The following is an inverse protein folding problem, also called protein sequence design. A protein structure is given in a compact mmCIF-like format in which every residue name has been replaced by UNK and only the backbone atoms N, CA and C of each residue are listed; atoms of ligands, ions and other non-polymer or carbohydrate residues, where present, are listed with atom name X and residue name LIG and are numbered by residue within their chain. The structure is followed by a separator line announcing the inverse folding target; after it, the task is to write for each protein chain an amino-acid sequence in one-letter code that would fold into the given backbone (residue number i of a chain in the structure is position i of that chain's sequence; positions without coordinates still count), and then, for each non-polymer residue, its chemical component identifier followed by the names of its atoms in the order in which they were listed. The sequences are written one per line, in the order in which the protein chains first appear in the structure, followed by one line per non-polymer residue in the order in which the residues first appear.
data_IF_228908493601
#
_entry.id   IF_228908493601
#
_cell.length_a   1.000
_cell.length_b   1.000
_cell.length_c   1.000
_cell.angle_alpha   90.00
_cell.angle_beta   90.00
_cell.angle_gamma   90.00
#
_symmetry.space_group_name_H-M   'P 1'
#
loop_
_entity.id
_entity.type
_entity.pdbx_description
1 polymer ?
#
# COMPACT_ATOMS: atom_id res chain seq x y z
N UNK A 1 -7.77 -23.14 11.30
CA UNK A 1 -7.58 -22.97 12.77
C UNK A 1 -6.93 -21.99 12.58
N UNK A 2 -7.57 -20.51 12.57
CA UNK A 2 -7.14 -19.13 12.66
C UNK A 2 -6.23 -19.14 14.20
N UNK A 3 -4.54 -18.69 14.08
CA UNK A 3 -4.38 -18.74 15.04
C UNK A 3 -4.29 -17.58 16.03
N UNK A 4 -4.24 -17.08 17.05
CA UNK A 4 -4.22 -15.61 17.67
C UNK A 4 -2.53 -15.79 17.69
N UNK A 5 -2.17 -14.67 18.28
CA UNK A 5 -0.95 -14.70 19.46
C UNK A 5 -1.47 -15.38 20.60
N UNK A 6 -0.24 -15.99 21.63
CA UNK A 6 -0.83 -16.21 23.00
C UNK A 6 -1.39 -14.94 23.63
N UNK A 7 -2.10 -15.31 24.71
CA UNK A 7 -2.38 -14.75 25.44
C UNK A 7 -0.59 -13.83 26.31
N UNK A 8 -0.11 -14.16 26.52
CA UNK A 8 0.96 -13.95 27.16
C UNK A 8 1.89 -13.11 25.58
N UNK A 9 1.63 -13.49 24.26
CA UNK A 9 2.47 -12.58 23.24
C UNK A 9 1.92 -11.41 23.42
N UNK A 10 0.27 -11.05 23.75
CA UNK A 10 -0.42 -9.99 23.52
C UNK A 10 0.18 -8.79 24.81
N UNK A 11 0.08 -9.65 26.19
CA UNK A 11 0.31 -8.77 27.39
C UNK A 11 2.28 -8.29 27.41
N UNK A 12 3.06 -8.43 26.40
CA UNK A 12 4.15 -8.13 26.18
C UNK A 12 4.34 -6.87 25.46
N UNK A 13 3.54 -7.12 24.46
CA UNK A 13 2.94 -5.86 23.40
C UNK A 13 2.01 -4.73 24.30
N UNK A 14 1.55 -5.06 24.91
CA UNK A 14 0.40 -4.05 25.81
C UNK A 14 1.67 -3.25 26.88
N UNK A 15 2.61 -4.13 27.53
CA UNK A 15 4.01 -3.55 28.06
C UNK A 15 4.96 -2.89 27.29
N UNK A 16 4.71 -2.67 26.35
CA UNK A 16 5.68 -1.87 25.18
C UNK A 16 6.74 -2.81 25.09
N UNK A 17 6.57 -3.94 25.13
CA UNK A 17 8.08 -4.96 25.11
C UNK A 17 7.89 -5.28 23.71
N UNK A 18 9.18 -5.31 22.79
CA UNK A 18 9.41 -5.97 21.64
C UNK A 18 9.11 -7.55 21.43
N UNK A 19 8.55 -8.41 20.89
CA UNK A 19 8.60 -9.68 20.56
C UNK A 19 9.62 -9.85 19.85
N UNK A 20 10.13 -11.07 19.78
CA UNK A 20 11.00 -12.06 18.67
C UNK A 20 10.80 -11.77 17.36
N UNK A 21 11.62 -11.56 16.67
CA UNK A 21 11.68 -11.47 14.96
C UNK A 21 10.45 -12.78 14.74
N UNK A 22 11.23 -13.76 15.32
CA UNK A 22 10.48 -15.18 14.97
C UNK A 22 8.72 -15.53 15.42
N UNK A 23 8.63 -14.87 16.21
CA UNK A 23 7.61 -14.84 16.47
C UNK A 23 6.05 -13.85 15.87
N UNK A 24 6.87 -12.88 15.79
CA UNK A 24 6.35 -11.69 14.61
C UNK A 24 6.04 -12.60 13.12
N UNK A 25 7.06 -12.93 12.48
CA UNK A 25 7.56 -13.62 11.60
C UNK A 25 6.45 -14.91 11.08
N UNK A 26 6.28 -15.58 12.59
CA UNK A 26 5.17 -17.40 12.29
C UNK A 26 4.08 -15.94 12.55
N UNK A 27 3.44 -15.00 12.87
CA UNK A 27 2.24 -14.40 12.92
C UNK A 27 1.84 -14.10 11.79
N UNK A 28 3.03 -13.61 11.05
CA UNK A 28 2.44 -12.60 9.83
C UNK A 28 2.25 -13.72 8.67
N UNK A 29 3.19 -14.58 8.94
CA UNK A 29 2.79 -15.56 7.38
C UNK A 29 2.50 -16.56 7.26
N UNK A 30 1.23 -16.70 8.38
CA UNK A 30 0.32 -18.02 8.23
C UNK A 30 -0.83 -16.87 7.50
N UNK A 31 -1.67 -17.98 6.47
CA UNK A 31 -2.54 -17.56 5.64
C UNK A 31 -3.49 -16.84 5.89
N UNK A 32 -3.90 -15.82 6.08
CA UNK A 32 -5.18 -14.81 6.16
C UNK A 32 -6.17 -15.56 5.48
N UNK A 33 -6.92 -16.87 6.08
CA UNK A 33 -8.10 -16.78 4.91
C UNK A 33 -8.94 -15.68 4.69
N UNK A 34 -9.19 -15.49 3.67
CA UNK A 34 -10.33 -14.60 3.66
C UNK A 34 -11.62 -15.29 3.13
N UNK A 35 -12.21 -15.40 4.04
CA UNK A 35 -13.65 -15.91 3.95
C UNK A 35 -14.65 -14.59 4.01
N UNK A 36 -15.30 -14.60 3.17
CA UNK A 36 -16.12 -13.87 2.77
C UNK A 36 -15.57 -12.50 2.28
N UNK A 37 -16.69 -11.71 1.75
CA UNK A 37 -16.47 -9.85 1.30
C UNK A 37 -16.04 -9.46 2.63
N UNK A 38 -15.06 -8.62 2.25
CA UNK A 38 -13.89 -7.88 3.60
C UNK A 38 -15.42 -6.80 4.74
N UNK A 39 -15.91 -7.00 5.38
CA UNK A 39 -16.88 -6.48 6.11
C UNK A 39 -16.56 -5.00 6.39
N UNK A 40 -15.24 -5.13 6.56
CA UNK A 40 -14.29 -3.29 6.77
C UNK A 40 -14.57 -2.94 5.22
N UNK A 41 -14.55 -2.79 4.59
CA UNK A 41 -15.47 -1.77 3.28
C UNK A 41 -17.13 -1.76 3.49
N UNK A 42 -17.71 -2.57 3.88
CA UNK A 42 -19.38 -2.93 4.07
C UNK A 42 -19.69 -1.65 5.43
N UNK A 43 -19.02 -1.82 6.14
CA UNK A 43 -19.76 -1.24 7.67
C UNK A 43 -19.46 0.03 7.83
N UNK A 44 -18.55 0.52 7.30
CA UNK A 44 -17.95 2.01 6.90
C UNK A 44 -19.24 2.48 6.07
N UNK A 45 -19.30 2.08 5.02
CA UNK A 45 -20.14 2.18 3.74
C UNK A 45 -21.81 2.85 4.57
N UNK A 46 -22.11 1.55 4.93
CA UNK A 46 -23.73 2.00 5.21
C UNK A 46 -23.71 2.70 6.26
N UNK A 47 -22.91 3.51 6.96
CA UNK A 47 -22.95 4.95 7.49
C UNK A 47 -23.14 5.91 6.87
N UNK A 48 -22.60 5.88 5.58
CA UNK A 48 -22.72 6.99 4.26
C UNK A 48 -23.85 7.12 3.97
N UNK A 49 -24.90 6.11 3.70
CA UNK A 49 -25.64 5.96 3.35
C UNK A 49 -27.65 5.96 4.10
N UNK A 50 -27.00 6.33 5.38
CA UNK A 50 -28.46 6.60 5.93
C UNK A 50 -28.51 8.23 5.90
N UNK A 51 -27.56 9.21 5.36
CA UNK A 51 -27.85 10.64 5.53
C UNK A 51 -27.74 11.18 3.80
N UNK A 52 -28.82 10.53 2.92
CA UNK A 52 -29.00 11.48 1.48
C UNK A 52 -29.86 10.50 0.90
N UNK A 53 -31.41 10.63 1.35
CA UNK A 53 -32.70 10.35 0.55
C UNK A 53 -32.71 11.56 0.14
N UNK A 54 -32.29 12.31 -1.07
CA UNK A 54 -32.58 13.60 -1.77
C UNK A 54 -31.14 14.15 -2.40
N UNK A 55 -31.49 13.90 -3.60
CA UNK A 55 -31.13 14.76 -4.97
C UNK A 55 -29.76 15.84 -4.45
N UNK A 56 -29.01 15.77 -3.63
CA UNK A 56 -27.84 16.28 -3.72
C UNK A 56 -26.41 15.99 -4.57
N UNK A 57 -25.99 16.00 -5.59
CA UNK A 57 -24.43 15.28 -6.00
C UNK A 57 -23.44 16.29 -5.06
N UNK A 58 -23.01 15.51 -4.49
CA UNK A 58 -21.52 15.97 -3.46
C UNK A 58 -20.88 16.32 -4.28
N UNK A 59 -20.77 17.94 -4.76
CA UNK A 59 -19.74 18.64 -5.02
C UNK A 59 -18.76 18.72 -3.92
N UNK A 60 -17.05 18.38 -3.87
CA UNK A 60 -16.70 18.16 -2.79
C UNK A 60 -16.64 19.38 -2.01
N UNK A 61 -17.15 19.50 -0.78
CA UNK A 61 -16.98 20.56 0.22
C UNK A 61 -15.72 20.25 1.33
N UNK A 62 -15.00 21.53 0.85
CA UNK A 62 -13.40 21.66 1.61
C UNK A 62 -14.48 21.84 2.84
N UNK A 63 -14.07 20.60 4.04
CA UNK A 63 -14.44 20.80 5.36
C UNK A 63 -15.05 19.86 5.98
N UNK A 64 -14.88 18.55 5.26
CA UNK A 64 -15.98 17.13 5.59
C UNK A 64 -14.93 16.23 6.02
N UNK A 65 -15.07 16.10 7.39
CA UNK A 65 -14.30 15.13 8.45
C UNK A 65 -13.81 13.60 8.01
N UNK A 66 -13.15 13.41 7.67
CA UNK A 66 -12.28 11.94 7.56
C UNK A 66 -13.28 10.82 7.15
N UNK A 67 -14.70 10.44 7.20
CA UNK A 67 -14.89 9.19 6.64
C UNK A 67 -14.40 8.53 5.59
N UNK A 68 -14.29 7.04 5.30
CA UNK A 68 -13.94 7.00 3.88
C UNK A 68 -15.04 6.48 3.47
N UNK A 69 -15.89 7.65 2.58
CA UNK A 69 -16.85 6.74 1.63
C UNK A 69 -15.73 6.96 0.77
N UNK A 70 -15.80 5.33 0.49
CA UNK A 70 -15.23 4.67 -0.69
C UNK A 70 -15.75 4.79 -1.61
N UNK A 71 -15.30 5.38 -2.85
CA UNK A 71 -16.28 5.17 -3.53
C UNK A 71 -16.82 4.44 -4.72
N UNK A 72 -16.59 2.82 -3.98
CA UNK A 72 -17.03 1.88 -4.32
C UNK A 72 -18.19 1.52 -5.34
N UNK A 73 -19.00 2.49 -4.25
CA UNK A 73 -20.56 2.01 -5.30
C UNK A 73 -20.56 3.14 -6.65
N UNK A 74 -20.03 4.67 -6.08
CA UNK A 74 -19.84 5.46 -7.16
C UNK A 74 -19.07 5.27 -8.28
N UNK A 75 -17.87 4.58 -8.49
CA UNK A 75 -16.94 4.36 -9.58
C UNK A 75 -17.75 2.65 -10.03
N UNK A 76 -18.38 2.09 -9.33
CA UNK A 76 -19.45 0.84 -10.14
C UNK A 76 -20.35 1.52 -10.85
N UNK A 77 -21.10 2.41 -10.56
CA UNK A 77 -22.40 3.35 -11.32
C UNK A 77 -21.96 3.59 -12.07
N UNK A 78 -20.52 4.63 -12.40
CA UNK A 78 -20.33 5.94 -13.24
C UNK A 78 -19.02 4.39 -14.47
N UNK A 79 -18.92 3.34 -14.12
CA UNK A 79 -17.90 2.52 -14.75
C UNK A 79 -18.82 1.52 -15.59
N UNK A 80 -20.31 1.49 -15.32
CA UNK A 80 -21.37 0.74 -16.28
C UNK A 80 -21.91 1.62 -16.82
N UNK A 81 -22.35 2.84 -16.98
CA UNK A 81 -23.14 3.70 -17.92
C UNK A 81 -22.57 3.54 -19.06
N UNK A 82 -23.35 3.22 -20.09
CA UNK A 82 -23.04 3.15 -21.59
C UNK A 82 -22.60 3.91 -22.02
N UNK A 83 -22.64 5.47 -22.16
CA UNK A 83 -21.82 6.39 -22.36
C UNK A 83 -20.29 6.22 -22.22
N UNK A 84 -19.86 6.46 -20.76
CA UNK A 84 -18.69 5.88 -20.33
C UNK A 84 -17.71 5.07 -21.33
N UNK A 85 -18.37 3.48 -21.04
CA UNK A 85 -18.14 2.65 -21.68
C UNK A 85 -18.08 2.73 -23.44
N UNK A 86 -18.52 3.59 -24.07
CA UNK A 86 -18.59 3.54 -25.42
C UNK A 86 -17.46 4.78 -25.23
N UNK A 87 -17.14 5.89 -24.05
CA UNK A 87 -16.15 6.89 -24.57
C UNK A 87 -14.84 5.69 -24.60
N UNK A 88 -14.88 4.99 -23.62
CA UNK A 88 -13.57 4.29 -23.14
C UNK A 88 -13.53 2.88 -23.96
N UNK A 89 -13.94 2.84 -25.11
CA UNK A 89 -14.37 1.89 -26.54
C UNK A 89 -14.71 0.94 -25.79
N UNK A 90 -15.41 0.28 -24.91
CA UNK A 90 -15.92 -1.02 -24.26
C UNK A 90 -17.14 -1.72 -24.49
N UNK A 91 -18.02 -1.13 -25.65
CA UNK A 91 -19.31 -1.58 -25.55
C UNK A 91 -19.40 -2.42 -26.71
N UNK A 92 -18.54 -2.78 -27.59
CA UNK A 92 -18.98 -3.46 -28.71
C UNK A 92 -18.53 -4.83 -28.97
N UNK A 93 -18.20 -5.86 -27.67
CA UNK A 93 -17.64 -7.06 -27.67
C UNK A 93 -19.18 -7.75 -26.56
N UNK A 94 -19.39 -8.83 -27.51
CA UNK A 94 -20.21 -9.81 -27.03
C UNK A 94 -19.50 -10.75 -25.49
N UNK A 95 -18.75 -9.77 -25.21
CA UNK A 95 -17.68 -10.67 -23.92
C UNK A 95 -18.25 -9.88 -22.48
N UNK A 96 -18.89 -8.35 -22.35
CA UNK A 96 -19.49 -8.69 -21.27
C UNK A 96 -20.55 -9.15 -20.92
N UNK A 97 -20.45 -10.00 -20.43
CA UNK A 97 -20.92 -11.33 -19.66
C UNK A 97 -21.57 -10.79 -18.74
N UNK A 98 -20.73 -9.80 -17.64
CA UNK A 98 -21.63 -9.09 -16.16
C UNK A 98 -21.24 -7.74 -16.56
N UNK A 99 -21.81 -7.44 -15.50
CA UNK A 99 -21.27 -5.62 -15.23
C UNK A 99 -20.09 -5.52 -14.47
N UNK A 100 -19.72 -4.43 -15.27
CA UNK A 100 -17.91 -3.74 -14.46
C UNK A 100 -18.14 -3.87 -13.23
N UNK A 101 -17.01 -4.36 -12.30
CA UNK A 101 -16.64 -4.43 -10.98
C UNK A 101 -14.92 -4.56 -10.59
N UNK A 102 -15.22 -4.13 -9.57
CA UNK A 102 -13.37 -3.65 -9.25
C UNK A 102 -12.85 -5.18 -8.80
N UNK A 103 -13.75 -5.97 -8.24
CA UNK A 103 -12.99 -7.50 -8.19
C UNK A 103 -13.94 -8.26 -9.32
N UNK A 104 -12.92 -9.32 -9.83
CA UNK A 104 -13.82 -10.89 -9.71
C UNK A 104 -13.33 -11.73 -8.77
N UNK A 105 -14.44 -12.19 -8.46
CA UNK A 105 -14.47 -12.85 -6.95
C UNK A 105 -14.03 -14.51 -7.31
N UNK A 106 -14.41 -15.07 -8.35
CA UNK A 106 -14.58 -15.79 -9.21
C UNK A 106 -12.95 -16.25 -9.32
N UNK A 107 -12.29 -15.65 -9.52
CA UNK A 107 -10.66 -15.25 -9.71
C UNK A 107 -9.87 -15.28 -8.61
N UNK A 108 -10.49 -14.67 -7.62
CA UNK A 108 -9.58 -14.21 -6.32
C UNK A 108 -9.33 -15.83 -5.55
N UNK A 109 -11.15 -16.18 -5.73
CA UNK A 109 -11.12 -17.54 -4.79
C UNK A 109 -10.43 -18.72 -5.85
N UNK A 110 -10.27 -18.79 -6.97
CA UNK A 110 -9.13 -20.12 -7.27
C UNK A 110 -8.16 -19.70 -7.73
N UNK A 111 -7.61 -18.59 -7.78
CA UNK A 111 -6.09 -18.25 -7.89
C UNK A 111 -5.28 -18.85 -6.35
N UNK A 112 -4.34 -19.68 -7.61
CA UNK A 112 -3.06 -20.40 -7.06
C UNK A 112 -2.28 -19.37 -6.26
N UNK A 113 -1.97 -18.87 -5.36
CA UNK A 113 -1.26 -17.90 -4.47
C UNK A 113 -0.01 -18.85 -4.19
N UNK A 114 1.23 -18.13 -4.64
CA UNK A 114 3.02 -18.35 -3.91
C UNK A 114 2.89 -17.40 -2.74
N UNK A 115 3.08 -18.01 -1.36
CA UNK A 115 3.17 -17.57 -0.13
C UNK A 115 4.97 -16.84 -0.30
N UNK A 116 5.76 -17.04 -1.05
CA UNK A 116 7.39 -16.70 -0.58
C UNK A 116 7.44 -15.66 -1.81
N UNK A 117 7.48 -14.56 -1.60
CA UNK A 117 7.87 -13.43 -2.91
C UNK A 117 9.58 -13.56 -3.15
N UNK A 118 10.28 -13.73 -1.62
CA UNK A 118 11.70 -13.45 -1.82
C UNK A 118 12.72 -14.03 -2.90
N UNK A 119 12.58 -15.33 -3.44
CA UNK A 119 13.23 -15.22 -4.89
C UNK A 119 13.43 -14.06 -5.96
N UNK A 120 11.87 -14.06 -6.01
CA UNK A 120 11.85 -13.06 -7.17
C UNK A 120 12.70 -11.38 -6.73
N UNK A 121 12.25 -10.82 -5.65
CA UNK A 121 13.39 -9.98 -5.14
C UNK A 121 14.52 -10.02 -5.21
N UNK A 122 15.26 -11.40 -5.11
CA UNK A 122 16.75 -11.74 -5.31
C UNK A 122 16.93 -12.01 -6.60
N UNK A 123 15.71 -12.21 -7.90
CA UNK A 123 16.45 -12.41 -8.91
C UNK A 123 16.12 -10.71 -9.56
N UNK A 124 15.65 -9.89 -9.56
CA UNK A 124 14.95 -8.66 -9.60
C UNK A 124 16.64 -7.54 -9.13
N UNK A 125 17.21 -8.03 -7.78
CA UNK A 125 18.41 -7.26 -7.64
C UNK A 125 19.90 -8.15 -8.50
N UNK A 126 19.64 -9.34 -8.44
CA UNK A 126 20.77 -9.86 -9.01
C UNK A 126 20.74 -9.31 -10.71
N UNK A 127 19.59 -9.48 -11.41
CA UNK A 127 19.57 -9.20 -12.67
C UNK A 127 19.70 -7.30 -13.07
N UNK A 128 19.23 -6.54 -12.08
CA UNK A 128 19.78 -4.96 -12.47
C UNK A 128 20.55 -4.20 -12.69
N UNK A 129 20.07 -3.77 -13.73
CA UNK A 129 21.66 -2.64 -14.16
C UNK A 129 21.70 -1.60 -13.69
N UNK A 130 22.72 -1.49 -13.18
CA UNK A 130 23.49 0.15 -12.46
C UNK A 130 23.26 1.01 -13.37
N UNK A 131 22.57 2.59 -13.28
CA UNK A 131 21.64 2.14 -12.31
C UNK A 131 20.58 1.59 -11.73
N UNK A 132 20.23 1.06 -10.38
CA UNK A 132 18.26 0.70 -10.10
C UNK A 132 17.59 0.90 -9.26
N UNK A 133 16.85 1.54 -8.78
CA UNK A 133 16.23 1.92 -8.07
C UNK A 133 14.85 1.14 -7.51
N UNK A 134 14.93 0.86 -6.20
CA UNK A 134 13.29 -0.10 -5.62
C UNK A 134 13.37 0.81 -4.54
N UNK A 135 11.80 1.22 -4.84
CA UNK A 135 10.73 1.71 -3.91
C UNK A 135 10.03 1.16 -2.97
N UNK A 136 9.53 0.81 -1.92
CA UNK A 136 8.91 0.05 -1.21
C UNK A 136 7.81 0.86 -0.72
N UNK A 137 6.75 1.01 -0.60
CA UNK A 137 5.78 2.13 0.77
C UNK A 137 4.72 1.15 1.13
N UNK A 138 4.21 1.51 2.31
CA UNK A 138 3.48 1.23 2.91
C UNK A 138 2.79 2.75 3.54
N UNK A 139 1.41 3.09 4.07
CA UNK A 139 0.26 3.58 5.20
C UNK A 139 0.99 2.85 6.62
N UNK A 140 1.22 3.26 7.76
CA UNK A 140 1.12 3.42 8.50
C UNK A 140 -0.03 2.76 9.28
N UNK A 141 -1.18 2.66 9.13
CA UNK A 141 -2.69 2.67 9.57
C UNK A 141 -2.91 1.61 8.68
N UNK A 142 -2.29 0.74 8.32
CA UNK A 142 -2.85 0.14 7.32
C UNK A 142 -2.87 -1.71 8.06
N UNK A 143 -4.59 -1.81 8.51
CA UNK A 143 -4.87 -3.34 9.10
C UNK A 143 -5.00 -5.05 8.18
N UNK A 144 -4.97 -4.46 6.60
CA UNK A 144 -5.11 -5.53 5.94
C UNK A 144 -3.91 -6.07 5.83
N UNK A 145 -2.89 -5.09 5.14
CA UNK A 145 -1.19 -5.34 5.22
C UNK A 145 -0.31 -5.19 6.19
N UNK A 146 0.13 -5.48 7.31
CA UNK A 146 0.95 -5.07 8.37
C UNK A 146 1.98 -4.16 7.79
N UNK A 147 2.16 -2.73 8.47
CA UNK A 147 4.15 -2.18 8.00
C UNK A 147 5.05 -3.01 8.48
N UNK A 148 5.22 -3.43 9.36
CA UNK A 148 5.72 -3.99 10.35
C UNK A 148 6.13 -5.29 9.37
N UNK A 149 4.94 -5.92 8.78
CA UNK A 149 5.19 -7.60 7.79
C UNK A 149 6.25 -6.84 6.21
N UNK A 150 6.23 -5.11 5.90
CA UNK A 150 6.82 -4.59 5.20
C UNK A 150 8.27 -4.88 5.67
N UNK A 151 8.13 -4.25 6.57
CA UNK A 151 9.85 -3.49 7.23
C UNK A 151 10.98 -4.95 7.56
N UNK A 152 10.22 -5.97 8.21
CA UNK A 152 10.93 -6.82 8.49
C UNK A 152 10.96 -8.13 6.99
N UNK A 153 10.56 -8.49 6.33
CA UNK A 153 10.80 -8.96 5.05
C UNK A 153 11.47 -7.96 4.41
N UNK A 154 11.48 -6.52 4.44
CA UNK A 154 12.55 -6.00 3.13
C UNK A 154 13.87 -5.85 3.90
N UNK A 155 14.27 -5.92 5.08
CA UNK A 155 15.29 -6.54 6.13
C UNK A 155 15.58 -7.68 6.06
N UNK A 156 15.00 -8.86 5.58
CA UNK A 156 15.58 -10.11 5.00
C UNK A 156 15.86 -10.26 3.72
N UNK A 157 14.99 -9.39 2.83
CA UNK A 157 15.53 -9.31 1.25
C UNK A 157 17.10 -8.82 1.33
N UNK A 158 17.35 -7.79 2.32
CA UNK A 158 18.60 -6.90 1.93
C UNK A 158 19.70 -7.89 2.39
N UNK A 159 19.10 -8.37 3.73
CA UNK A 159 20.21 -9.11 3.97
C UNK A 159 20.63 -10.16 3.47
N UNK A 160 19.73 -11.28 2.91
CA UNK A 160 20.30 -11.81 2.02
C UNK A 160 20.86 -11.94 0.55
N UNK A 161 20.57 -10.92 0.49
CA UNK A 161 21.18 -9.89 -0.76
C UNK A 161 22.65 -9.16 -0.50
N UNK A 162 22.70 -9.11 0.49
CA UNK A 162 24.64 -8.55 0.69
C UNK A 162 24.15 -6.91 0.70
N UNK A 163 23.03 -6.29 1.22
CA UNK A 163 22.92 -4.97 1.19
C UNK A 163 22.83 -4.67 2.91
N UNK A 164 23.47 -3.54 2.96
CA UNK A 164 23.71 -2.81 4.06
C UNK A 164 23.05 -1.69 4.11
N UNK A 165 21.87 -1.99 5.60
CA UNK A 165 20.78 -0.65 6.07
C UNK A 165 22.02 0.09 6.40
N UNK A 166 21.41 1.18 5.59
CA UNK A 166 21.62 2.73 5.57
C UNK A 166 21.32 3.55 7.24
N UNK A 167 21.83 4.52 8.06
CA UNK A 167 21.31 5.35 9.43
C UNK A 167 19.86 5.28 9.10
N UNK A 168 19.04 5.52 10.07
CA UNK A 168 17.60 5.15 9.78
C UNK A 168 17.06 6.96 9.57
N UNK A 169 16.41 7.31 8.94
CA UNK A 169 16.03 8.80 8.45
C UNK A 169 14.09 9.19 8.55
N UNK A 170 13.60 9.68 8.14
CA UNK A 170 12.47 10.59 7.72
C UNK A 170 12.61 11.07 6.57
N UNK A 171 11.08 11.31 6.63
CA UNK A 171 10.84 12.24 5.25
C UNK A 171 9.86 12.86 5.54
N UNK A 172 9.47 14.39 4.87
CA UNK A 172 8.44 15.65 5.40
C UNK A 172 7.58 16.27 4.35
N UNK A 173 6.83 16.02 4.50
CA UNK A 173 5.73 17.01 3.73
C UNK A 173 5.41 18.26 3.92
N UNK A 174 6.16 19.20 3.22
CA UNK A 174 6.94 20.41 3.75
C UNK A 174 7.43 20.34 4.97
N UNK A 175 6.61 21.07 5.95
CA UNK A 175 7.83 21.04 7.03
C UNK A 175 6.89 19.63 8.64
N UNK A 176 5.81 18.84 7.93
CA UNK A 176 5.35 18.01 8.77
C UNK A 176 6.21 16.44 8.33
N UNK A 177 6.36 15.51 9.44
CA UNK A 177 6.56 14.50 9.25
C UNK A 177 5.98 13.44 8.88
N UNK A 178 6.13 13.29 7.42
CA UNK A 178 5.79 12.37 6.33
C UNK A 178 5.44 10.82 6.83
N UNK A 179 6.81 10.42 7.43
CA UNK A 179 6.80 8.69 7.57
C UNK A 179 8.13 8.62 7.81
N UNK A 180 8.87 7.50 7.76
CA UNK A 180 9.72 6.75 8.26
C UNK A 180 10.07 6.72 6.90
N UNK A 181 11.98 6.47 6.92
CA UNK A 181 12.84 6.12 5.96
C UNK A 181 13.73 5.14 6.09
N UNK A 182 13.82 3.60 5.81
CA UNK A 182 15.04 2.69 5.82
C UNK A 182 15.50 2.62 4.04
N UNK A 183 16.56 3.23 4.02
CA UNK A 183 17.03 2.44 2.81
C UNK A 183 18.57 1.33 2.92
N UNK A 184 18.48 0.59 1.99
CA UNK A 184 19.81 -0.26 1.87
C UNK A 184 20.49 -0.26 0.35
N UNK A 185 21.95 -0.40 0.18
CA UNK A 185 22.62 -0.63 -0.78
C UNK A 185 23.40 -1.25 -0.70
N UNK A 186 24.10 -1.82 -1.38
CA UNK A 186 25.68 -2.52 -1.82
C UNK A 186 27.29 -1.81 -2.10
N UNK A 187 27.67 -1.92 -1.84
CA UNK A 187 29.27 -1.09 -2.06
C UNK A 187 29.63 -1.69 -3.53
N UNK A 188 28.95 -2.23 -4.00
CA UNK A 188 29.91 -2.39 -5.92
C UNK A 188 28.80 -2.01 -6.67
N UNK A 189 27.34 -1.84 -6.77
CA UNK A 189 26.40 -1.35 -7.74
C UNK A 189 25.88 -0.08 -7.03
N UNK A 190 25.01 0.67 -8.01
CA UNK A 190 24.33 1.81 -7.67
C UNK A 190 22.96 0.96 -7.75
N UNK A 191 22.77 0.02 -6.93
CA UNK A 191 21.47 -0.50 -7.06
C UNK A 191 20.74 -0.45 -5.25
N UNK A 192 19.73 0.51 -5.23
CA UNK A 192 19.23 0.83 -3.99
C UNK A 192 17.84 0.98 -3.78
N UNK A 193 17.31 0.12 -2.44
CA UNK A 193 16.31 -0.09 -1.84
C UNK A 193 15.96 1.13 -0.84
N UNK A 194 14.76 1.87 -1.27
CA UNK A 194 14.12 2.76 -0.43
C UNK A 194 12.70 1.98 0.03
N UNK A 195 12.67 1.86 1.87
CA UNK A 195 11.41 1.17 2.17
C UNK A 195 10.88 2.80 3.17
N UNK A 196 9.53 3.33 2.60
CA UNK A 196 9.26 4.43 3.39
C UNK A 196 7.63 4.10 4.07
N UNK A 197 7.69 4.47 5.01
CA UNK A 197 6.46 4.61 5.46
C UNK A 197 5.46 5.81 5.18
N UNK A 198 4.31 5.83 5.31
CA UNK A 198 3.30 6.95 5.25
C UNK A 198 2.87 7.70 6.47
N UNK A 199 2.89 8.70 7.13
CA UNK A 199 1.98 8.66 8.43
C UNK A 199 0.67 8.79 8.06
N UNK A 200 -0.53 7.82 8.81
CA UNK A 200 -1.61 8.46 8.66
C UNK A 200 -2.80 8.07 7.40
N UNK A 201 -1.44 6.98 6.31
CA UNK A 201 -2.25 6.73 5.49
C UNK A 201 -2.64 5.02 5.82
N UNK A 202 -4.18 4.82 4.88
CA UNK A 202 -3.95 3.27 5.32
C UNK A 202 -3.30 2.49 4.14
N UNK A 203 -4.23 1.23 3.42
CA UNK A 203 -3.70 0.72 2.10
C UNK A 203 -3.98 1.21 0.93
N UNK A 204 -4.62 2.05 0.99
CA UNK A 204 -4.80 3.00 -0.32
C UNK A 204 -3.61 4.08 -0.39
N UNK A 205 -2.69 4.52 0.00
CA UNK A 205 -1.93 5.73 0.07
C UNK A 205 -2.15 6.68 -0.48
N UNK A 206 -2.08 6.86 -1.88
CA UNK A 206 -2.52 7.68 -2.91
C UNK A 206 -3.80 8.13 -2.75
N UNK A 207 -5.10 7.27 -2.17
CA UNK A 207 -6.32 7.90 -1.92
C UNK A 207 -6.13 8.67 -0.99
N UNK A 208 -5.56 8.11 0.22
CA UNK A 208 -5.80 8.62 1.99
C UNK A 208 -4.98 9.95 1.87
N UNK A 209 -4.00 10.07 1.33
CA UNK A 209 -2.89 11.15 1.27
C UNK A 209 -2.15 11.95 0.27
N UNK A 210 -2.92 12.05 -1.05
CA UNK A 210 -2.87 12.05 -2.42
C UNK A 210 -1.41 13.29 -2.28
N UNK A 211 -1.12 14.23 -2.11
CA UNK A 211 -0.24 14.88 -2.22
C UNK A 211 0.60 14.43 -1.22
N UNK A 212 0.70 13.41 -0.20
CA UNK A 212 2.51 13.21 -0.11
C UNK A 212 2.55 11.59 -0.77
N UNK A 213 1.72 11.46 -1.47
CA UNK A 213 2.06 10.23 -1.97
C UNK A 213 2.60 10.72 -3.04
N UNK A 214 2.21 12.12 -3.98
CA UNK A 214 2.57 12.33 -5.02
C UNK A 214 3.91 12.72 -5.17
N UNK A 215 4.58 13.80 -3.54
CA UNK A 215 5.58 13.76 -3.49
C UNK A 215 6.68 12.88 -3.66
N UNK A 216 6.15 11.87 -2.84
CA UNK A 216 6.99 10.29 -2.98
C UNK A 216 7.46 10.00 -4.10
N UNK A 217 6.47 9.73 -4.87
CA UNK A 217 6.46 8.89 -6.14
C UNK A 217 7.02 9.83 -7.30
N UNK A 218 7.13 11.69 -7.02
CA UNK A 218 7.33 12.30 -8.06
C UNK A 218 8.67 12.61 -7.54
N UNK A 219 9.75 12.56 -6.55
CA UNK A 219 10.84 12.33 -6.05
C UNK A 219 11.60 11.09 -6.50
N UNK A 220 10.92 9.92 -5.98
CA UNK A 220 11.49 8.91 -6.62
C UNK A 220 11.94 8.67 -8.23
N UNK A 221 10.67 8.98 -9.02
CA UNK A 221 10.70 9.35 -10.64
C UNK A 221 12.07 9.88 -11.37
N UNK A 222 11.98 11.70 -10.72
CA UNK A 222 12.31 12.04 -11.30
C UNK A 222 13.67 12.86 -10.37
N UNK A 223 14.35 12.31 -9.24
CA UNK A 223 15.74 12.53 -9.06
C UNK A 223 16.06 11.83 -9.86
N UNK A 224 17.75 13.04 -9.91
CA UNK A 224 18.75 11.74 -10.84
C UNK A 224 19.29 10.79 -10.47
N UNK A 225 20.05 10.13 -11.07
CA UNK A 225 20.09 8.62 -10.35
C UNK A 225 21.64 8.88 -10.14
N UNK A 226 22.06 9.87 -10.62
CA UNK A 226 23.71 10.20 -9.79
C UNK A 226 23.31 10.56 -8.31
N UNK A 227 22.64 10.63 -7.55
CA UNK A 227 22.39 11.47 -6.55
C UNK A 227 21.14 10.79 -5.22
N UNK A 228 21.37 10.42 -4.68
CA UNK A 228 20.10 9.96 -2.85
C UNK A 228 19.39 10.71 -3.56
N UNK A 229 18.17 10.13 -3.45
CA UNK A 229 16.46 10.75 -3.55
C UNK A 229 16.52 11.59 -1.78
N UNK A 230 16.11 12.73 -2.24
CA UNK A 230 15.55 13.28 -1.23
C UNK A 230 14.04 13.05 -0.93
N UNK A 231 13.46 12.42 -0.48
CA UNK A 231 11.95 12.19 -0.56
C UNK A 231 11.14 13.86 0.26
N UNK A 232 11.97 14.85 1.01
CA UNK A 232 11.33 15.70 1.29
C UNK A 232 11.49 17.16 0.33
N UNK A 233 11.86 16.86 -0.73
CA UNK A 233 12.10 18.16 -1.44
C UNK A 233 10.64 18.37 -2.17
N UNK A 234 10.19 19.86 -1.74
CA UNK A 234 9.31 19.89 -2.21
C UNK A 234 8.93 20.23 -3.72
N UNK A 235 7.96 19.79 -4.27
CA UNK A 235 7.36 19.66 -5.68
C UNK A 235 7.46 20.75 -6.06
N UNK A 236 7.91 21.54 -7.27
CA UNK A 236 7.98 23.15 -7.01
C UNK A 236 7.03 23.20 -8.68
N UNK A 237 6.44 24.12 -8.72
CA UNK A 237 4.96 24.46 -9.83
C UNK A 237 6.38 24.86 -10.62
N UNK A 238 5.77 23.95 -11.76
CA UNK A 238 6.53 24.62 -12.94
C UNK A 238 5.38 25.23 -13.83
#
# INVERSE_FOLDING_TARGET
SYTQLTLESWQKLERGEELPEAEWMEYLNKPWGFQGNSPVHYNFAEHCLHKNSSDEAYHGSKEATHLPCFAERSLHVYMNRKDVQAALHVTNRLEMLRPWSENNDDMVFTYNRTNNVLPAYKDILALAKSPFRMLIYHGDTDLMLSPMATVFNTRKIAAESNRTELPYSSWHFFDDYAGARTSYKNDVSNVTMDVLTVRGAGHGVPTDLSAQAFQMINNFLFTDDSKPIDYSEPIRKH
#
